data_IF_397457759206
#
_entry.id   IF_397457759206
#
_cell.length_a   1.000
_cell.length_b   1.000
_cell.length_c   1.000
_cell.angle_alpha   90.00
_cell.angle_beta   90.00
_cell.angle_gamma   90.00
#
_symmetry.space_group_name_H-M   'P 1'
#
loop_
_entity.id
_entity.type
_entity.pdbx_description
1 polymer ?
#
# COMPACT_ATOMS: atom_id res chain seq x y z
N UNK A 1 -9.96 -7.66 -15.28
CA UNK A 1 -8.82 -7.25 -15.34
C UNK A 1 -8.43 -8.68 -14.84
N UNK A 2 -6.76 -8.91 -14.98
CA UNK A 2 -5.92 -10.16 -14.39
C UNK A 2 -4.68 -9.49 -14.18
N UNK A 3 -4.53 -9.91 -12.94
CA UNK A 3 -3.38 -9.22 -12.38
C UNK A 3 -2.32 -10.05 -12.52
N UNK A 4 -0.86 -9.95 -13.13
CA UNK A 4 0.25 -10.85 -13.56
C UNK A 4 0.44 -11.35 -11.75
N UNK A 5 1.10 -12.63 -11.99
CA UNK A 5 1.46 -13.30 -10.71
C UNK A 5 2.56 -12.80 -9.93
N UNK A 6 3.45 -12.46 -10.81
CA UNK A 6 4.95 -11.17 -10.61
C UNK A 6 4.70 -10.03 -9.72
N UNK A 7 3.08 -9.36 -10.15
CA UNK A 7 2.75 -8.28 -9.49
C UNK A 7 1.82 -8.68 -7.93
N UNK A 8 1.28 -9.82 -8.31
CA UNK A 8 0.70 -10.62 -6.63
C UNK A 8 1.72 -10.34 -5.45
N UNK A 9 3.30 -10.63 -5.93
CA UNK A 9 4.36 -11.50 -5.47
C UNK A 9 4.66 -9.78 -4.79
N UNK A 10 4.88 -9.02 -5.38
CA UNK A 10 5.47 -7.82 -5.16
C UNK A 10 4.55 -6.88 -4.15
N UNK A 11 3.28 -6.85 -4.58
CA UNK A 11 2.37 -6.48 -3.78
C UNK A 11 2.03 -7.15 -2.39
N UNK A 12 2.64 -8.09 -1.72
CA UNK A 12 2.47 -9.10 -0.77
C UNK A 12 3.80 -8.57 -0.01
N UNK A 13 4.71 -8.27 -0.37
CA UNK A 13 6.20 -8.14 -0.33
C UNK A 13 5.86 -7.01 0.44
N UNK A 14 5.11 -5.64 -0.38
CA UNK A 14 4.73 -4.11 -0.40
C UNK A 14 4.02 -4.34 1.23
N UNK A 15 3.03 -4.93 1.34
CA UNK A 15 2.13 -5.05 2.36
C UNK A 15 2.88 -5.33 3.62
N UNK A 16 3.68 -6.37 3.23
CA UNK A 16 4.32 -7.18 4.80
C UNK A 16 4.96 -6.01 5.26
N UNK A 17 5.72 -5.25 4.57
CA UNK A 17 6.89 -4.50 4.75
C UNK A 17 5.69 -3.06 5.31
N UNK A 18 5.00 -2.65 4.85
CA UNK A 18 3.92 -1.79 5.15
C UNK A 18 3.30 -1.90 6.40
N UNK A 19 2.70 -3.34 6.75
CA UNK A 19 2.58 -3.79 8.14
C UNK A 19 3.20 -3.91 8.84
N UNK A 20 4.43 -4.18 8.74
CA UNK A 20 5.50 -3.95 10.41
C UNK A 20 5.67 -2.90 10.09
N UNK A 21 5.67 -1.50 9.71
CA UNK A 21 6.02 -0.30 10.07
C UNK A 21 5.35 0.63 10.52
N UNK A 22 3.92 -0.24 10.18
CA UNK A 22 2.91 0.52 10.86
C UNK A 22 2.13 -0.21 11.60
N UNK A 23 2.69 -1.13 12.51
CA UNK A 23 2.37 -1.97 13.59
C UNK A 23 0.77 -3.04 12.97
N UNK A 24 0.83 -3.23 11.95
CA UNK A 24 -0.69 -3.68 12.41
C UNK A 24 -0.37 -5.22 12.07
N UNK A 25 -1.95 -5.73 12.58
CA UNK A 25 -1.48 -7.33 12.90
C UNK A 25 -2.59 -8.08 11.58
N UNK A 26 -1.80 -8.65 10.82
CA UNK A 26 -2.95 -9.28 9.67
C UNK A 26 -1.94 -10.47 9.84
N UNK A 27 -3.68 -11.00 9.29
CA UNK A 27 -4.03 -13.07 9.55
C UNK A 27 -3.05 -13.00 8.05
N UNK A 28 -2.07 -13.30 7.95
CA UNK A 28 -1.83 -13.62 6.39
C UNK A 28 -2.07 -14.83 5.69
N UNK A 29 -2.88 -15.69 5.83
CA UNK A 29 -3.66 -16.88 5.57
C UNK A 29 -4.55 -16.70 5.07
N UNK A 30 -5.41 -15.76 5.59
CA UNK A 30 -6.76 -15.02 5.40
C UNK A 30 -6.35 -14.04 3.90
N UNK A 31 -5.41 -13.30 4.03
CA UNK A 31 -5.01 -12.51 3.00
C UNK A 31 -4.57 -13.07 1.68
N UNK A 32 -3.96 -14.25 1.72
CA UNK A 32 -3.57 -14.86 0.54
C UNK A 32 -4.50 -15.84 -0.01
N UNK A 33 -6.22 -15.95 0.70
CA UNK A 33 -7.35 -16.17 0.45
C UNK A 33 -8.09 -15.95 -0.47
N UNK A 34 -7.94 -14.15 -0.66
CA UNK A 34 -8.23 -12.87 -1.01
C UNK A 34 -8.21 -13.06 -2.36
N UNK A 35 -8.66 -12.70 -3.85
CA UNK A 35 -8.35 -12.73 -5.33
C UNK A 35 -8.15 -11.67 -5.33
N UNK A 36 -6.88 -11.61 -5.73
CA UNK A 36 -5.93 -10.25 -6.04
C UNK A 36 -6.49 -8.85 -6.59
N UNK A 37 -7.64 -9.03 -7.35
CA UNK A 37 -8.25 -7.83 -8.18
C UNK A 37 -8.88 -7.22 -6.62
N UNK A 38 -9.42 -8.16 -6.07
CA UNK A 38 -10.13 -7.72 -4.46
C UNK A 38 -9.10 -7.00 -3.37
N UNK A 39 -7.84 -7.80 -3.66
CA UNK A 39 -7.04 -6.89 -2.71
C UNK A 39 -6.81 -6.22 -2.75
N UNK A 40 -6.56 -5.70 -4.22
CA UNK A 40 -6.05 -4.09 -4.61
C UNK A 40 -6.85 -3.17 -4.35
N UNK A 41 -7.96 -3.58 -4.24
CA UNK A 41 -9.23 -2.42 -3.67
C UNK A 41 -9.67 -2.33 -2.58
N UNK A 42 -9.59 -3.53 -1.74
CA UNK A 42 -9.50 -3.60 -0.03
C UNK A 42 -8.69 -2.91 0.00
N UNK A 43 -6.73 -2.73 0.16
CA UNK A 43 -5.93 -2.69 0.67
C UNK A 43 -5.91 -0.47 -0.17
N UNK A 44 -6.96 -0.66 -1.41
CA UNK A 44 -6.86 0.84 -1.34
C UNK A 44 -8.10 1.72 -0.55
N UNK A 45 -8.61 1.20 0.13
CA UNK A 45 -9.74 1.77 0.58
C UNK A 45 -9.62 1.55 1.92
N UNK A 46 -9.16 0.75 2.36
CA UNK A 46 -8.97 -0.08 3.92
C UNK A 46 -7.53 1.18 4.75
N UNK A 47 -6.39 0.94 4.02
CA UNK A 47 -5.44 1.40 4.52
C UNK A 47 -5.44 2.95 4.92
N UNK A 48 -4.76 3.26 6.05
CA UNK A 48 -5.11 4.45 6.65
C UNK A 48 -3.77 5.75 5.34
N UNK A 49 -4.31 5.64 4.04
CA UNK A 49 -3.50 6.99 3.44
C UNK A 49 -4.22 8.10 3.49
N UNK A 50 -3.68 9.38 2.95
CA UNK A 50 -4.30 10.47 3.45
C UNK A 50 -5.12 10.37 2.16
N UNK A 51 -6.25 11.73 1.90
CA UNK A 51 -7.90 11.47 1.45
C UNK A 51 -6.52 11.44 -0.45
N UNK A 52 -5.51 12.37 -0.17
CA UNK A 52 -5.13 12.80 -1.78
C UNK A 52 -4.98 11.64 -2.01
N UNK A 53 -4.07 10.65 -1.19
CA UNK A 53 -3.43 9.39 -1.59
C UNK A 53 -4.51 8.43 -2.25
N UNK A 54 -5.76 8.36 -1.67
CA UNK A 54 -7.27 8.27 -1.24
C UNK A 54 -7.46 8.26 -2.46
N UNK A 55 -7.42 9.50 -2.75
CA UNK A 55 -8.03 10.07 -4.32
C UNK A 55 -7.61 9.18 -5.55
N UNK A 56 -5.74 9.56 -5.49
CA UNK A 56 -5.27 8.80 -7.10
C UNK A 56 -5.38 7.15 -7.08
N UNK A 57 -5.95 6.68 -6.04
CA UNK A 57 -5.72 5.33 -5.99
C UNK A 57 -7.02 5.02 -6.46
N UNK A 58 -8.22 5.71 -6.36
CA UNK A 58 -9.96 5.85 -7.20
C UNK A 58 -9.33 6.59 -8.46
N UNK A 59 -8.61 7.28 -8.68
CA UNK A 59 -9.36 7.71 -10.35
C UNK A 59 -8.24 6.98 -11.42
N UNK A 60 -6.94 6.36 -10.30
CA UNK A 60 -6.74 5.18 -11.47
C UNK A 60 -7.41 4.21 -12.57
N UNK A 61 -6.69 4.78 -13.81
CA UNK A 61 -7.81 4.22 -15.08
C UNK A 61 -8.27 2.69 -14.94
N UNK A 62 -7.27 1.61 -14.42
CA UNK A 62 -7.28 0.21 -14.47
C UNK A 62 -6.93 -0.38 -13.53
N UNK A 63 -6.66 -1.73 -13.18
CA UNK A 63 -6.39 -2.06 -11.58
C UNK A 63 -4.83 -2.29 -11.74
N UNK A 64 -4.48 -2.58 -12.53
CA UNK A 64 -2.98 -2.46 -13.38
C UNK A 64 -2.29 -1.29 -12.35
N UNK A 65 -2.94 -0.43 -12.99
CA UNK A 65 -2.69 1.26 -12.61
C UNK A 65 -2.52 1.26 -10.87
N UNK A 66 -3.91 0.92 -10.81
CA UNK A 66 -4.31 1.23 -9.23
C UNK A 66 -3.54 0.17 -8.35
N UNK A 67 -2.74 -1.06 -8.81
CA UNK A 67 -1.59 -2.28 -8.02
C UNK A 67 -0.55 -1.15 -8.18
N UNK A 68 -0.12 -0.22 -9.04
CA UNK A 68 1.63 0.32 -9.41
C UNK A 68 1.13 1.60 -8.06
N UNK A 69 -0.26 2.37 -8.10
CA UNK A 69 -0.26 3.11 -7.26
C UNK A 69 -0.01 3.07 -5.80
N UNK A 70 -0.87 1.76 -6.00
CA UNK A 70 -1.17 1.19 -4.19
C UNK A 70 0.56 0.84 -3.71
N UNK A 71 1.14 0.02 -4.57
CA UNK A 71 2.76 -0.31 -4.20
C UNK A 71 3.18 0.58 -3.65
N UNK A 72 3.37 1.73 -5.25
CA UNK A 72 4.20 2.93 -4.44
C UNK A 72 3.83 3.81 -3.15
N UNK A 73 2.63 3.99 -3.16
CA UNK A 73 2.49 4.42 -1.51
C UNK A 73 2.29 4.02 -0.54
N UNK A 74 2.41 2.60 -0.43
CA UNK A 74 2.73 1.40 0.42
C UNK A 74 4.35 1.85 0.90
N UNK A 75 5.48 1.65 -0.21
CA UNK A 75 6.82 1.86 -0.25
C UNK A 75 7.03 3.50 0.61
N UNK A 76 6.50 4.06 0.01
CA UNK A 76 6.34 5.43 0.35
C UNK A 76 6.11 6.25 2.34
N UNK A 77 5.25 5.35 2.43
CA UNK A 77 4.65 5.91 3.90
C UNK A 77 5.39 5.82 5.15
N UNK A 78 6.56 4.43 4.70
CA UNK A 78 8.14 4.64 6.02
C UNK A 78 8.75 5.56 5.51
N UNK A 79 9.44 5.68 4.20
CA UNK A 79 10.30 7.12 4.22
C UNK A 79 9.39 7.93 4.64
N UNK A 80 8.65 8.58 4.46
CA UNK A 80 7.70 9.72 4.51
C UNK A 80 7.92 10.03 6.46
N UNK A 81 7.60 8.91 7.27
CA UNK A 81 7.28 8.91 8.65
C UNK A 81 9.00 8.99 8.71
N UNK A 82 10.31 8.53 8.69
CA UNK A 82 11.76 8.80 8.11
C UNK A 82 12.02 10.38 8.01
N UNK A 83 11.43 10.80 7.52
CA UNK A 83 11.75 12.34 7.33
C UNK A 83 10.88 12.80 8.26
N UNK A 84 9.80 12.42 8.62
CA UNK A 84 9.28 13.67 9.97
C UNK A 84 9.93 13.42 10.62
N UNK A 85 10.55 12.43 11.17
CA UNK A 85 11.26 12.05 12.17
C UNK A 85 12.50 13.07 12.30
N UNK A 86 12.83 13.20 11.34
CA UNK A 86 14.23 13.92 10.78
C UNK A 86 13.83 15.33 10.53
N UNK A 87 13.00 16.11 9.85
CA UNK A 87 12.64 17.06 9.50
C UNK A 87 12.45 18.43 10.72
N UNK A 88 11.56 18.07 11.85
CA UNK A 88 11.27 18.95 13.16
C UNK A 88 12.87 19.39 13.97
N UNK A 89 13.22 18.39 13.96
CA UNK A 89 14.95 18.25 14.36
C UNK A 89 15.42 19.23 13.56
N UNK A 90 15.85 19.45 12.75
CA UNK A 90 16.70 20.32 11.75
C UNK A 90 16.05 21.88 11.54
N UNK A 91 14.82 21.53 11.71
CA UNK A 91 14.34 22.91 11.59
C UNK A 91 13.81 23.61 12.54
N UNK A 92 14.10 23.14 14.05
CA UNK A 92 14.17 23.54 15.30
C UNK A 92 15.35 24.51 15.66
#
# INVERSE_FOLDING_TARGET
EAILSKDIELLYKNFREYSVRNKLKIEWEKIEEIPANYLVNLLSMNLDFSGIEKQTLLESPNLDSRLDDLIALMGMSGLSEDLADFSPNYLN
#
